data_IF_385076391752
#
_entry.id   IF_385076391752
#
_cell.length_a   1.000
_cell.length_b   1.000
_cell.length_c   1.000
_cell.angle_alpha   90.00
_cell.angle_beta   90.00
_cell.angle_gamma   90.00
#
_symmetry.space_group_name_H-M   'P 1'
#
loop_
_entity.id
_entity.type
_entity.pdbx_description
1 polymer ?
#
# COMPACT_ATOMS: atom_id res chain seq x y z
N UNK A 1 28.82 54.74 -48.31
CA UNK A 1 28.29 55.84 -47.36
C UNK A 1 26.96 55.07 -46.56
N UNK A 2 27.77 54.88 -45.29
CA UNK A 2 26.92 54.06 -44.13
C UNK A 2 26.16 53.13 -44.35
N UNK A 3 26.80 52.02 -43.27
CA UNK A 3 26.07 50.82 -43.16
C UNK A 3 25.50 50.84 -41.75
N UNK A 4 24.35 50.43 -41.74
CA UNK A 4 23.97 49.49 -40.36
C UNK A 4 22.66 49.06 -40.47
N UNK A 5 22.73 47.69 -40.91
CA UNK A 5 21.56 46.59 -40.26
C UNK A 5 21.82 44.96 -40.15
N UNK A 6 22.15 45.33 -38.76
CA UNK A 6 22.61 43.92 -37.95
C UNK A 6 21.10 43.31 -37.65
N UNK A 7 20.67 42.21 -38.36
CA UNK A 7 19.74 41.72 -38.53
C UNK A 7 19.60 40.64 -37.04
N UNK A 8 18.88 41.49 -36.03
CA UNK A 8 18.56 41.11 -34.75
C UNK A 8 18.15 39.53 -35.34
N UNK A 9 18.44 38.08 -34.32
CA UNK A 9 17.64 37.11 -34.45
C UNK A 9 16.06 37.71 -34.23
N UNK A 10 15.04 37.73 -34.67
CA UNK A 10 13.55 37.34 -34.50
C UNK A 10 13.02 35.78 -33.64
N UNK A 11 13.22 35.73 -32.44
CA UNK A 11 12.57 34.56 -31.46
C UNK A 11 10.78 34.97 -31.50
N UNK A 12 10.32 33.73 -32.54
CA UNK A 12 9.35 33.55 -32.27
C UNK A 12 8.85 32.76 -31.31
N UNK A 13 8.34 33.24 -29.95
CA UNK A 13 8.53 32.50 -28.88
C UNK A 13 8.10 33.11 -27.80
N UNK A 14 7.34 33.96 -27.80
CA UNK A 14 6.82 34.84 -26.61
C UNK A 14 6.19 34.51 -25.58
N UNK A 15 6.32 32.80 -24.97
CA UNK A 15 5.67 32.57 -24.23
C UNK A 15 5.16 33.52 -22.62
N UNK A 16 4.44 34.32 -22.75
CA UNK A 16 3.95 35.11 -21.48
C UNK A 16 3.63 34.49 -20.53
N UNK A 17 5.12 33.85 -19.66
CA UNK A 17 5.08 33.13 -18.48
C UNK A 17 5.75 33.82 -17.28
N UNK A 18 6.16 34.78 -17.55
CA UNK A 18 6.91 35.92 -17.10
C UNK A 18 6.43 37.42 -16.84
N UNK A 19 5.30 37.28 -15.35
CA UNK A 19 5.02 38.71 -15.66
C UNK A 19 6.25 39.80 -15.42
N UNK A 20 6.15 41.02 -15.95
CA UNK A 20 7.06 42.55 -15.99
C UNK A 20 7.19 42.87 -14.92
N UNK A 21 6.49 42.59 -14.14
CA UNK A 21 6.36 42.98 -12.41
C UNK A 21 6.89 41.61 -11.50
N UNK A 22 8.56 41.75 -11.02
CA UNK A 22 8.64 39.99 -10.75
C UNK A 22 7.75 39.78 -9.15
N UNK A 23 6.30 40.15 -9.27
CA UNK A 23 5.74 39.85 -7.82
C UNK A 23 4.80 38.17 -8.71
N UNK A 24 4.59 37.17 -7.79
CA UNK A 24 4.38 35.89 -7.63
C UNK A 24 2.55 36.33 -7.83
N UNK A 25 1.75 35.98 -8.52
CA UNK A 25 0.23 36.24 -8.76
C UNK A 25 -0.43 35.35 -8.12
N UNK A 26 -1.33 35.84 -7.17
CA UNK A 26 -2.09 35.07 -6.24
C UNK A 26 -3.21 34.19 -7.08
N UNK A 27 -3.84 33.39 -5.98
CA UNK A 27 -4.60 31.91 -6.48
C UNK A 27 -6.27 32.53 -7.15
N UNK A 28 -6.25 33.69 -7.49
CA UNK A 28 -7.70 34.07 -8.17
C UNK A 28 -7.05 34.61 -9.73
N UNK A 29 -6.23 35.15 -10.05
CA UNK A 29 -5.28 35.84 -10.48
C UNK A 29 -4.62 34.94 -11.37
N UNK A 30 -4.38 33.58 -11.12
CA UNK A 30 -3.87 32.55 -11.53
C UNK A 30 -5.33 31.70 -12.33
N UNK A 31 -6.48 32.27 -11.47
CA UNK A 31 -7.39 31.24 -12.53
C UNK A 31 -8.04 32.24 -13.04
N UNK A 32 -8.31 33.41 -12.99
CA UNK A 32 -8.90 33.84 -14.51
C UNK A 32 -7.77 34.49 -15.63
N UNK A 33 -6.09 34.34 -15.50
CA UNK A 33 -5.59 34.05 -16.30
C UNK A 33 -5.30 32.84 -17.28
N UNK A 34 -6.16 31.63 -16.65
CA UNK A 34 -6.07 30.19 -17.65
C UNK A 34 -7.37 30.85 -18.72
N UNK A 35 -6.78 30.44 -19.62
CA UNK A 35 -7.92 30.87 -21.05
C UNK A 35 -7.68 29.46 -21.86
N UNK A 36 -8.07 28.87 -22.34
CA UNK A 36 -8.58 27.39 -23.30
C UNK A 36 -8.39 26.13 -22.86
N UNK A 37 -7.44 25.34 -22.81
CA UNK A 37 -7.48 24.15 -22.89
C UNK A 37 -7.27 23.80 -20.91
N UNK A 38 -6.25 24.53 -20.45
CA UNK A 38 -6.05 24.16 -19.16
C UNK A 38 -7.26 24.89 -17.79
N UNK A 39 -8.50 25.80 -18.72
CA UNK A 39 -9.17 26.11 -17.93
C UNK A 39 -10.25 25.08 -18.10
N UNK A 40 -10.34 24.31 -18.98
CA UNK A 40 -11.52 23.27 -19.70
C UNK A 40 -10.86 21.91 -18.96
N UNK A 41 -9.94 21.52 -18.73
CA UNK A 41 -9.36 20.64 -17.96
C UNK A 41 -9.49 20.91 -16.52
N UNK A 42 -9.90 22.13 -15.83
CA UNK A 42 -9.57 22.48 -14.47
C UNK A 42 -11.45 22.21 -14.21
N UNK A 43 -12.28 23.02 -15.14
CA UNK A 43 -13.67 22.78 -14.46
C UNK A 43 -13.95 21.43 -14.93
N UNK A 44 -13.54 20.44 -16.01
CA UNK A 44 -13.66 19.47 -15.77
C UNK A 44 -13.34 18.23 -14.57
N UNK A 45 -12.04 18.53 -14.19
CA UNK A 45 -11.92 17.94 -12.97
C UNK A 45 -12.42 18.40 -11.40
N UNK A 46 -13.32 19.60 -11.75
CA UNK A 46 -13.86 20.03 -10.38
C UNK A 46 -15.29 19.50 -10.79
N UNK A 47 -15.80 19.43 -12.02
CA UNK A 47 -17.04 18.86 -12.33
C UNK A 47 -17.20 17.22 -11.90
N UNK A 48 -16.34 16.52 -12.16
CA UNK A 48 -15.82 15.03 -12.23
C UNK A 48 -16.34 14.84 -10.61
N UNK A 49 -15.35 15.84 -9.81
CA UNK A 49 -15.13 15.62 -8.38
C UNK A 49 -16.40 15.61 -7.76
N UNK A 50 -17.12 16.66 -8.22
CA UNK A 50 -18.71 17.09 -7.45
C UNK A 50 -19.66 15.76 -7.96
N UNK A 51 -19.78 15.34 -8.78
CA UNK A 51 -20.83 14.30 -9.57
C UNK A 51 -20.34 13.19 -9.12
N UNK A 52 -18.95 12.53 -8.60
CA UNK A 52 -18.72 11.53 -7.48
C UNK A 52 -18.84 11.65 -6.69
N UNK A 53 -18.68 12.82 -5.76
CA UNK A 53 -19.19 12.88 -4.94
C UNK A 53 -21.06 12.70 -4.13
N UNK A 54 -22.04 13.14 -5.38
CA UNK A 54 -23.15 13.26 -5.33
C UNK A 54 -23.52 11.50 -5.61
N UNK A 55 -22.94 11.37 -6.63
CA UNK A 55 -23.18 9.65 -6.53
C UNK A 55 -22.87 9.16 -5.25
N UNK A 56 -21.47 8.92 -4.68
CA UNK A 56 -21.53 8.16 -3.40
C UNK A 56 -22.30 8.77 -2.10
N UNK A 57 -23.01 9.82 -2.27
CA UNK A 57 -23.69 11.01 -1.02
C UNK A 57 -25.25 10.00 -1.49
N UNK A 58 -25.93 9.81 -2.59
CA UNK A 58 -26.45 8.64 -3.39
C UNK A 58 -26.87 7.06 -3.14
N UNK A 59 -25.63 6.80 -3.42
CA UNK A 59 -25.34 5.46 -3.12
C UNK A 59 -25.12 4.80 -1.63
N UNK A 60 -25.39 5.78 -0.75
CA UNK A 60 -25.00 5.64 0.68
C UNK A 60 -26.39 4.82 1.50
N UNK A 61 -27.34 4.78 0.62
CA UNK A 61 -28.81 4.57 0.73
C UNK A 61 -29.40 3.63 -0.07
N UNK A 62 -29.08 3.36 -0.80
CA UNK A 62 -30.42 2.36 -2.11
C UNK A 62 -29.57 1.62 -2.86
N UNK A 63 -29.69 0.43 -2.69
CA UNK A 63 -29.52 -0.77 -3.78
C UNK A 63 -28.35 -0.35 -4.62
N UNK A 64 -27.41 -0.71 -4.18
CA UNK A 64 -26.05 -0.86 -5.28
C UNK A 64 -26.31 -2.17 -6.20
N UNK A 65 -26.63 -1.75 -7.63
CA UNK A 65 -27.22 -2.31 -9.02
C UNK A 65 -25.65 -2.82 -8.91
N UNK A 66 -25.91 -4.21 -8.78
CA UNK A 66 -24.72 -4.95 -8.84
C UNK A 66 -24.51 -5.26 -10.55
N UNK A 67 -23.26 -4.30 -10.66
CA UNK A 67 -23.14 -4.66 -12.21
C UNK A 67 -22.17 -5.72 -12.31
N UNK A 68 -22.86 -7.09 -11.89
CA UNK A 68 -22.13 -8.51 -12.20
C UNK A 68 -22.85 -9.64 -13.09
N UNK A 69 -22.04 -10.57 -13.64
CA UNK A 69 -22.70 -11.90 -14.26
C UNK A 69 -23.40 -12.04 -13.14
N UNK A 70 -24.43 -13.18 -14.10
CA UNK A 70 -24.73 -14.06 -12.84
C UNK A 70 -24.11 -15.38 -12.56
N UNK A 71 -24.17 -15.64 -11.21
CA UNK A 71 -23.26 -16.92 -10.65
C UNK A 71 -23.50 -18.09 -11.64
N UNK A 72 -24.13 -18.15 -12.48
CA UNK A 72 -24.20 -19.42 -13.32
C UNK A 72 -24.68 -18.72 -14.71
N UNK A 73 -24.30 -18.92 -15.83
CA UNK A 73 -22.54 -20.09 -15.71
C UNK A 73 -21.16 -19.17 -15.78
N UNK A 74 -21.30 -17.83 -15.96
CA UNK A 74 -20.33 -16.86 -16.31
C UNK A 74 -19.68 -16.69 -15.06
N UNK A 75 -19.40 -16.63 -13.90
CA UNK A 75 -18.57 -16.69 -12.60
C UNK A 75 -18.50 -18.49 -12.29
N UNK A 76 -19.08 -19.09 -12.41
CA UNK A 76 -18.53 -20.38 -12.36
C UNK A 76 -18.06 -21.20 -13.03
N UNK A 77 -17.28 -20.69 -14.30
CA UNK A 77 -17.24 -21.85 -15.51
C UNK A 77 -15.36 -21.10 -15.11
N UNK A 78 -15.65 -19.64 -15.28
CA UNK A 78 -14.51 -18.77 -14.95
C UNK A 78 -13.99 -19.68 -13.34
N UNK A 79 -14.90 -19.48 -12.11
CA UNK A 79 -14.15 -19.89 -11.07
C UNK A 79 -13.36 -21.78 -11.03
N UNK A 80 -14.54 -22.32 -11.60
CA UNK A 80 -13.45 -23.64 -11.69
C UNK A 80 -12.11 -23.72 -12.93
N UNK A 81 -12.57 -22.69 -13.85
CA UNK A 81 -10.81 -22.60 -14.46
C UNK A 81 -9.61 -22.62 -13.29
N UNK A 82 -9.96 -21.69 -13.38
CA UNK A 82 -8.66 -20.57 -11.93
C UNK A 82 -9.00 -21.52 -11.02
N UNK A 83 -9.59 -22.15 -10.21
CA UNK A 83 -9.54 -23.82 -9.25
C UNK A 83 -9.14 -24.48 -10.00
N UNK A 84 -8.77 -25.16 -11.12
CA UNK A 84 -8.48 -26.26 -11.89
C UNK A 84 -6.81 -25.48 -12.32
N UNK A 85 -6.70 -24.36 -12.49
CA UNK A 85 -5.33 -24.13 -12.50
C UNK A 85 -4.67 -24.21 -11.50
N UNK A 86 -5.15 -23.90 -10.32
CA UNK A 86 -4.19 -23.71 -8.90
C UNK A 86 -4.21 -25.37 -8.61
N UNK A 87 -4.74 -26.07 -8.89
CA UNK A 87 -4.84 -27.40 -8.34
C UNK A 87 -3.55 -28.10 -9.32
N UNK A 88 -3.89 -27.62 -10.18
CA UNK A 88 -2.69 -28.46 -11.42
C UNK A 88 -1.65 -28.02 -10.93
N UNK A 89 -1.31 -26.33 -10.46
CA UNK A 89 -0.30 -26.01 -10.30
C UNK A 89 0.70 -26.29 -8.61
N UNK A 90 -0.35 -26.86 -7.66
CA UNK A 90 -0.12 -27.67 -6.60
C UNK A 90 1.06 -29.10 -6.77
N UNK A 91 -0.43 -29.82 -7.63
CA UNK A 91 0.06 -31.41 -8.27
C UNK A 91 1.24 -31.13 -8.73
N UNK A 92 1.75 -30.04 -10.03
CA UNK A 92 3.26 -29.64 -10.47
C UNK A 92 4.13 -29.30 -9.42
N UNK A 93 3.92 -28.88 -8.31
CA UNK A 93 4.94 -28.76 -7.61
C UNK A 93 5.19 -29.56 -6.52
N UNK A 94 3.97 -30.23 -6.31
CA UNK A 94 4.32 -31.70 -5.21
C UNK A 94 4.99 -32.93 -6.28
N UNK A 95 4.96 -32.50 -7.34
CA UNK A 95 6.24 -33.67 -8.18
C UNK A 95 7.09 -33.24 -8.55
N UNK A 96 7.23 -32.00 -8.72
CA UNK A 96 8.51 -31.10 -9.30
C UNK A 96 9.84 -30.80 -7.90
N UNK A 97 9.36 -31.06 -7.03
CA UNK A 97 9.68 -30.27 -5.71
C UNK A 97 8.96 -31.10 -4.59
N UNK A 98 9.42 -32.65 -4.34
CA UNK A 98 8.83 -33.21 -3.34
C UNK A 98 9.51 -32.75 -1.73
N UNK A 99 8.78 -32.81 -0.41
CA UNK A 99 9.44 -31.45 0.46
C UNK A 99 10.21 -33.13 0.86
N UNK A 100 11.32 -32.62 1.84
CA UNK A 100 12.65 -33.50 2.47
C UNK A 100 11.39 -34.04 3.75
N UNK A 101 12.15 -35.14 3.61
CA UNK A 101 11.60 -36.67 5.00
C UNK A 101 12.91 -36.16 5.52
N UNK A 102 12.57 -35.19 6.66
CA UNK A 102 13.82 -35.44 7.82
C UNK A 102 13.91 -36.67 8.43
N UNK A 103 15.01 -37.13 9.45
CA UNK A 103 15.37 -38.07 10.47
C UNK A 103 13.96 -38.14 11.61
N UNK A 104 13.63 -39.08 12.57
CA UNK A 104 12.78 -39.16 13.24
C UNK A 104 13.48 -38.16 13.95
N UNK A 105 12.01 -37.65 15.32
CA UNK A 105 12.53 -36.58 16.31
C UNK A 105 13.67 -37.40 17.06
N UNK A 106 14.48 -36.39 17.62
CA UNK A 106 15.47 -36.99 18.34
C UNK A 106 15.58 -36.14 19.99
N UNK A 107 15.24 -36.45 21.01
CA UNK A 107 15.10 -35.62 22.20
C UNK A 107 16.28 -35.54 22.47
N UNK A 108 17.46 -35.95 22.47
CA UNK A 108 19.08 -35.69 23.02
C UNK A 108 20.05 -34.80 22.14
N UNK A 109 19.34 -34.02 20.71
CA UNK A 109 19.94 -33.63 19.67
C UNK A 109 19.03 -32.63 19.07
N UNK A 110 19.35 -31.25 19.17
CA UNK A 110 18.85 -30.21 18.54
C UNK A 110 19.75 -29.51 17.19
N UNK A 111 18.95 -29.68 16.18
CA UNK A 111 19.12 -29.30 15.15
C UNK A 111 20.53 -27.82 14.78
N UNK A 112 20.91 -27.39 14.37
CA UNK A 112 21.47 -26.43 14.12
C UNK A 112 20.55 -25.14 13.35
N UNK A 113 19.89 -25.51 13.15
CA UNK A 113 18.82 -24.29 12.08
C UNK A 113 17.74 -25.01 12.56
N UNK A 114 16.63 -24.42 13.84
CA UNK A 114 15.54 -24.61 13.71
C UNK A 114 14.57 -23.61 13.62
N UNK A 115 13.79 -23.62 12.43
CA UNK A 115 12.79 -22.45 11.98
C UNK A 115 11.37 -23.40 11.90
N UNK A 116 10.38 -22.43 11.78
CA UNK A 116 8.77 -22.79 11.40
C UNK A 116 8.77 -22.75 10.57
N UNK A 117 7.76 -23.30 9.74
CA UNK A 117 7.17 -23.40 8.67
C UNK A 117 6.79 -21.43 7.70
N UNK A 118 7.32 -21.05 6.53
CA UNK A 118 7.24 -20.28 6.07
C UNK A 118 6.13 -18.92 6.58
N UNK A 119 5.05 -19.29 6.60
CA UNK A 119 4.03 -18.92 6.70
C UNK A 119 3.84 -17.99 8.73
N UNK A 120 4.72 -19.00 9.61
CA UNK A 120 4.77 -18.57 10.94
C UNK A 120 5.79 -17.72 11.33
N UNK A 121 6.72 -17.45 9.99
CA UNK A 121 8.18 -16.82 10.29
C UNK A 121 7.77 -15.17 11.11
N UNK A 122 6.44 -14.68 10.77
CA UNK A 122 6.28 -13.42 11.68
C UNK A 122 6.08 -12.98 12.40
N UNK A 123 5.45 -14.56 12.99
CA UNK A 123 4.93 -14.75 14.56
C UNK A 123 6.15 -15.34 15.29
N UNK A 124 7.30 -15.90 14.10
CA UNK A 124 8.32 -16.41 15.51
C UNK A 124 9.14 -15.20 15.35
N UNK A 125 9.31 -14.46 14.70
CA UNK A 125 10.24 -13.17 14.78
C UNK A 125 9.70 -11.85 15.60
N UNK A 126 8.54 -12.27 16.24
CA UNK A 126 8.35 -11.67 17.61
C UNK A 126 8.54 -12.15 18.48
N UNK A 127 9.12 -13.37 18.63
CA UNK A 127 9.72 -13.93 19.78
C UNK A 127 11.49 -13.71 19.80
N UNK A 128 11.72 -12.67 19.08
CA UNK A 128 13.28 -12.22 18.97
C UNK A 128 13.45 -10.98 19.10
N UNK A 129 12.18 -10.11 19.56
CA UNK A 129 12.10 -8.66 20.29
C UNK A 129 13.19 -8.95 21.89
N UNK A 130 14.16 -9.38 22.10
CA UNK A 130 14.74 -9.07 23.08
C UNK A 130 15.59 -7.70 23.64
N UNK A 131 15.64 -7.13 22.34
CA UNK A 131 16.40 -5.54 22.80
C UNK A 131 14.90 -4.63 23.04
N UNK A 132 13.56 -5.03 22.79
CA UNK A 132 12.91 -4.14 22.98
C UNK A 132 12.08 -4.34 24.31
N UNK A 133 12.62 -5.36 25.15
CA UNK A 133 12.40 -5.67 26.12
C UNK A 133 12.66 -5.16 27.70
N UNK A 134 11.67 -4.18 27.57
CA UNK A 134 12.14 -3.03 28.69
C UNK A 134 12.80 -3.58 30.55
N UNK A 135 13.86 -2.79 30.82
CA UNK A 135 14.82 -3.40 31.69
C UNK A 135 14.07 -2.30 33.04
N UNK A 136 13.65 -2.97 34.04
CA UNK A 136 13.40 -1.88 35.37
C UNK A 136 14.59 -1.60 36.08
N UNK A 137 15.03 -0.39 35.73
CA UNK A 137 15.73 0.18 36.97
C UNK A 137 15.64 0.35 37.73
N UNK A 138 14.48 0.11 38.59
CA UNK A 138 13.99 0.12 39.94
C UNK A 138 14.22 -1.19 40.85
N UNK A 139 14.11 -2.38 40.06
CA UNK A 139 14.60 -3.85 40.30
C UNK A 139 16.10 -4.33 40.01
N UNK A 140 16.98 -2.82 39.82
CA UNK A 140 18.70 -3.77 39.90
C UNK A 140 18.75 -4.02 38.41
N UNK A 141 17.89 -3.53 37.38
CA UNK A 141 18.46 -4.05 35.77
C UNK A 141 17.57 -5.44 35.73
N UNK A 142 16.74 -5.87 36.36
CA UNK A 142 16.06 -7.31 35.67
C UNK A 142 14.70 -6.48 34.94
N UNK A 143 14.97 -7.69 33.60
CA UNK A 143 13.90 -7.75 32.85
C UNK A 143 12.59 -7.31 33.41
N UNK A 144 11.39 -6.92 32.93
CA UNK A 144 10.41 -6.79 33.36
C UNK A 144 9.61 -8.24 33.51
N UNK A 145 10.00 -8.98 32.27
CA UNK A 145 9.61 -10.44 31.86
C UNK A 145 10.59 -11.07 30.65
N UNK A 146 10.22 -12.23 30.83
CA UNK A 146 11.36 -13.35 30.20
C UNK A 146 11.07 -12.40 28.71
N UNK A 147 12.07 -12.87 27.58
CA UNK A 147 12.63 -12.51 26.32
C UNK A 147 11.23 -13.07 25.52
N UNK A 148 11.08 -14.65 25.61
CA UNK A 148 9.88 -15.34 25.07
C UNK A 148 8.12 -15.07 25.74
N UNK A 149 8.36 -14.48 27.02
CA UNK A 149 7.08 -14.28 27.03
C UNK A 149 6.41 -12.98 26.50
N UNK A 150 7.24 -12.11 26.60
CA UNK A 150 7.80 -10.88 25.99
C UNK A 150 7.06 -11.00 24.85
N UNK A 151 8.04 -11.67 23.45
CA UNK A 151 7.28 -12.24 22.46
C UNK A 151 5.97 -12.81 22.38
N UNK A 152 5.90 -13.65 23.00
CA UNK A 152 4.17 -14.22 23.13
C UNK A 152 2.93 -13.19 22.82
N UNK A 153 3.41 -11.95 24.20
CA UNK A 153 2.39 -10.71 24.20
C UNK A 153 2.41 -10.16 23.15
N UNK A 154 3.46 -9.63 22.46
CA UNK A 154 3.72 -8.58 21.26
C UNK A 154 2.78 -9.88 20.28
N UNK A 155 2.70 -10.87 20.02
CA UNK A 155 1.51 -11.52 19.00
C UNK A 155 0.07 -10.94 19.80
N UNK A 156 0.27 -11.42 20.50
CA UNK A 156 -1.22 -11.00 21.10
C UNK A 156 -1.37 -9.49 20.65
N UNK A 157 -0.87 -8.80 20.86
CA UNK A 157 -0.76 -7.14 20.65
C UNK A 157 -1.27 -6.53 19.00
N UNK A 158 -0.34 -7.35 18.08
CA UNK A 158 -0.39 -7.40 16.37
C UNK A 158 -1.12 -8.36 16.44
N UNK A 159 -2.06 -9.23 16.75
CA UNK A 159 -3.36 -9.78 16.50
C UNK A 159 -4.90 -8.52 16.72
N UNK A 160 -4.43 -8.38 18.35
CA UNK A 160 -5.37 -7.38 18.81
C UNK A 160 -5.61 -6.32 18.02
N UNK A 161 -4.56 -5.37 17.19
CA UNK A 161 -4.49 -4.29 16.18
C UNK A 161 -5.13 -4.76 14.95
N UNK A 162 -5.10 -6.02 14.27
CA UNK A 162 -5.76 -6.43 13.28
C UNK A 162 -6.75 -6.94 13.35
N UNK A 163 -7.68 -7.42 14.38
CA UNK A 163 -9.07 -7.53 15.10
C UNK A 163 -10.07 -6.37 15.47
N UNK A 164 -9.14 -5.00 15.74
CA UNK A 164 -9.88 -3.94 16.31
C UNK A 164 -9.83 -3.12 14.60
N UNK A 165 -9.03 -3.55 13.84
CA UNK A 165 -9.49 -2.39 12.38
C UNK A 165 -11.07 -2.56 11.80
N UNK A 166 -11.63 -3.50 11.64
CA UNK A 166 -12.70 -3.32 11.24
C UNK A 166 -13.48 -2.06 11.62
N UNK A 167 -13.65 -2.08 13.25
CA UNK A 167 -14.33 -1.26 14.16
C UNK A 167 -13.85 0.19 13.81
N UNK A 168 -12.63 0.48 13.61
CA UNK A 168 -11.88 1.93 13.36
C UNK A 168 -12.04 2.57 11.93
N UNK A 169 -11.91 1.53 11.08
CA UNK A 169 -12.19 2.09 10.13
C UNK A 169 -13.59 1.60 9.41
N UNK A 170 -14.61 2.76 10.04
CA UNK A 170 -15.83 2.49 9.57
C UNK A 170 -16.17 3.26 8.38
N UNK A 171 -16.01 2.42 7.30
CA UNK A 171 -16.55 3.46 5.96
C UNK A 171 -17.08 2.30 4.69
N UNK A 172 -17.86 2.48 4.14
CA UNK A 172 -18.02 1.65 2.91
C UNK A 172 -17.22 1.14 2.21
N UNK A 173 -16.97 -0.04 1.48
CA UNK A 173 -16.23 -0.63 0.62
C UNK A 173 -15.26 0.50 -0.39
N UNK A 174 -14.40 1.35 0.11
CA UNK A 174 -13.39 1.96 -0.29
C UNK A 174 -12.34 1.78 -1.08
N UNK A 175 -11.31 1.78 -2.40
CA UNK A 175 -10.74 1.63 -2.77
C UNK A 175 -9.62 2.02 -2.13
N UNK A 176 -7.96 1.43 -1.83
CA UNK A 176 -7.16 1.89 -1.29
C UNK A 176 -6.81 3.54 -1.61
N UNK A 177 -6.85 3.81 -2.99
CA UNK A 177 -6.52 5.48 -3.42
C UNK A 177 -7.39 6.26 -2.86
N UNK A 178 -8.79 5.65 -2.73
CA UNK A 178 -9.52 6.54 -1.87
C UNK A 178 -9.58 6.82 -0.35
N UNK A 179 -9.09 5.85 -0.13
CA UNK A 179 -8.81 5.80 1.92
C UNK A 179 -7.33 5.62 2.01
N UNK A 180 -6.18 6.59 1.51
CA UNK A 180 -4.63 6.74 0.98
C UNK A 180 -3.99 6.39 3.15
N UNK A 181 -4.79 6.56 3.39
CA UNK A 181 -4.21 6.32 5.36
C UNK A 181 -4.59 5.05 5.41
N UNK A 182 -5.56 4.58 5.57
CA UNK A 182 -5.80 2.75 5.42
C UNK A 182 -5.22 2.01 4.57
N UNK A 183 -5.09 2.52 3.74
CA UNK A 183 -4.09 1.97 2.49
C UNK A 183 -2.68 1.87 3.14
N UNK A 184 -2.19 2.99 3.19
CA UNK A 184 -0.55 2.72 3.76
C UNK A 184 -0.43 1.93 5.30
N UNK A 185 -1.30 2.23 6.18
CA UNK A 185 -1.47 1.31 7.47
C UNK A 185 -1.77 0.37 7.11
N UNK A 186 -2.38 -0.46 5.77
CA UNK A 186 -2.12 -1.76 5.31
C UNK A 186 -0.83 -2.09 4.92
N UNK A 187 -0.68 -1.09 4.26
CA UNK A 187 0.99 -1.62 3.69
C UNK A 187 2.20 -1.41 4.73
N UNK A 188 2.15 -0.64 5.60
CA UNK A 188 2.86 -0.67 6.37
C UNK A 188 3.21 -1.97 7.64
N UNK A 189 1.89 -2.29 7.45
CA UNK A 189 1.48 -3.85 8.09
C UNK A 189 1.79 -5.33 7.30
N UNK A 190 1.98 -5.14 6.04
CA UNK A 190 2.66 -6.23 4.88
C UNK A 190 4.30 -5.44 5.06
N UNK A 191 4.35 -5.10 5.19
CA UNK A 191 6.09 -4.79 5.23
C UNK A 191 6.72 -4.87 6.53
N UNK A 192 6.35 -4.86 7.11
CA UNK A 192 6.18 -5.38 8.79
C UNK A 192 6.20 -6.57 9.22
N UNK A 193 5.28 -7.62 8.10
CA UNK A 193 5.16 -8.90 8.38
C UNK A 193 6.51 -9.54 7.86
N UNK A 194 7.09 -8.84 6.10
CA UNK A 194 7.92 -9.33 5.56
C UNK A 194 9.39 -9.20 6.22
N UNK A 195 9.62 -7.92 7.18
CA UNK A 195 11.02 -7.42 7.61
C UNK A 195 11.08 -8.30 8.61
N UNK A 196 9.69 -8.65 9.97
CA UNK A 196 9.97 -9.55 10.71
C UNK A 196 9.92 -11.17 10.37
N UNK A 197 9.58 -10.94 9.70
CA UNK A 197 9.89 -12.52 8.83
C UNK A 197 11.54 -12.63 8.73
N UNK A 198 12.05 -11.79 7.95
CA UNK A 198 13.56 -11.80 7.87
C UNK A 198 14.20 -11.80 8.91
N UNK A 199 14.27 -11.16 10.48
CA UNK A 199 14.23 -11.27 11.04
C UNK A 199 14.26 -12.55 11.83
N UNK A 200 13.94 -13.48 11.66
CA UNK A 200 13.05 -14.68 11.89
C UNK A 200 14.16 -15.53 11.23
N UNK A 201 14.73 -15.25 10.25
CA UNK A 201 15.43 -16.35 9.69
C UNK A 201 16.75 -15.29 9.62
N UNK A 202 17.24 -14.58 10.71
CA UNK A 202 18.68 -13.78 10.88
C UNK A 202 19.95 -14.59 10.79
N UNK A 203 20.00 -15.83 10.84
CA UNK A 203 21.24 -16.76 10.81
C UNK A 203 21.68 -17.12 9.31
N UNK A 204 20.69 -16.68 8.27
CA UNK A 204 20.70 -17.31 7.14
C UNK A 204 20.68 -16.18 5.93
N UNK A 205 20.31 -14.76 6.91
CA UNK A 205 20.62 -13.31 6.31
C UNK A 205 22.57 -12.89 5.94
N UNK A 206 22.78 -12.56 4.42
CA UNK A 206 23.94 -12.11 4.80
C UNK A 206 24.21 -10.23 5.00
N UNK A 207 23.55 -10.55 6.42
CA UNK A 207 23.09 -8.62 6.80
C UNK A 207 24.08 -8.72 8.67
N UNK A 208 24.56 -7.62 9.27
CA UNK A 208 24.60 -7.47 10.15
C UNK A 208 22.97 -7.81 10.84
N UNK A 209 23.20 -8.27 12.29
CA UNK A 209 22.33 -8.70 13.48
C UNK A 209 21.70 -7.80 13.47
N UNK A 210 22.81 -6.26 13.95
CA UNK A 210 21.65 -5.13 14.50
C UNK A 210 21.10 -4.06 13.80
N UNK A 211 22.00 -4.16 12.35
CA UNK A 211 21.40 -3.16 10.78
C UNK A 211 19.94 -4.25 10.64
N UNK A 212 19.96 -5.37 10.80
CA UNK A 212 18.50 -6.07 10.39
C UNK A 212 17.41 -6.06 11.35
N UNK A 213 17.95 -5.71 12.71
CA UNK A 213 16.80 -5.23 13.31
C UNK A 213 15.95 -4.06 13.45
N UNK A 214 17.13 -3.03 13.24
CA UNK A 214 16.79 -1.85 13.06
C UNK A 214 16.14 -1.45 11.82
N UNK A 215 16.33 -2.67 10.66
CA UNK A 215 15.50 -2.12 9.44
C UNK A 215 14.39 -2.80 9.46
N UNK A 216 14.06 -4.17 10.64
CA UNK A 216 12.93 -4.41 10.79
C UNK A 216 12.07 -3.57 11.32
N UNK A 217 12.27 -2.54 12.21
CA UNK A 217 11.61 -1.73 12.61
C UNK A 217 11.41 0.09 11.41
N UNK A 218 12.40 0.56 11.11
CA UNK A 218 12.59 1.73 10.18
C UNK A 218 11.81 1.07 8.80
N UNK A 219 11.94 0.20 7.98
CA UNK A 219 11.20 0.18 6.70
C UNK A 219 9.97 0.05 6.23
N UNK A 220 9.33 -0.78 7.78
CA UNK A 220 7.36 -0.34 7.49
C UNK A 220 7.39 1.05 7.43
N UNK A 221 7.74 1.86 8.62
CA UNK A 221 6.75 3.34 8.39
C UNK A 221 7.12 3.91 7.57
N UNK A 222 8.30 4.03 6.87
CA UNK A 222 8.32 3.90 5.42
C UNK A 222 8.07 4.29 4.29
N UNK A 223 7.71 2.72 4.23
CA UNK A 223 6.88 2.58 3.05
C UNK A 223 5.81 2.83 3.75
N UNK A 224 5.27 3.19 4.84
CA UNK A 224 3.69 3.59 4.83
C UNK A 224 3.76 4.87 4.34
N UNK A 225 4.87 5.93 4.65
CA UNK A 225 4.69 7.38 4.41
C UNK A 225 4.66 7.56 2.86
N UNK A 226 5.88 6.32 2.11
CA UNK A 226 5.53 6.87 0.60
C UNK A 226 4.63 6.10 0.05
N UNK A 227 4.32 4.89 0.78
CA UNK A 227 2.57 4.78 0.58
C UNK A 227 1.61 5.48 0.30
N UNK A 228 1.48 6.29 1.41
CA UNK A 228 0.55 7.47 1.41
C UNK A 228 0.40 8.54 0.75
N UNK A 229 2.06 8.80 0.46
CA UNK A 229 2.27 10.01 -0.73
C UNK A 229 1.55 9.81 -2.00
N UNK A 230 1.89 8.35 -2.60
CA UNK A 230 1.64 7.72 -3.59
C UNK A 230 -0.11 7.55 -4.21
N UNK A 231 -0.71 7.41 -2.85
CA UNK A 231 -2.10 6.82 -3.10
C UNK A 231 -2.95 8.37 -3.18
N UNK A 232 -2.30 9.43 -2.17
CA UNK A 232 -2.56 10.18 -2.12
C UNK A 232 -2.60 11.43 -3.62
N UNK A 233 -1.29 11.15 -4.36
CA UNK A 233 -1.29 11.95 -5.23
C UNK A 233 -1.81 10.82 -6.85
N UNK A 234 -1.75 9.06 -6.58
CA UNK A 234 -2.75 8.87 -7.20
C UNK A 234 -4.39 8.70 -7.11
N UNK A 235 -4.96 9.77 -6.23
CA UNK A 235 -6.08 9.87 -6.38
C UNK A 235 -7.33 10.87 -7.11
N UNK A 236 -6.25 12.13 -7.82
CA UNK A 236 -6.91 12.87 -8.48
C UNK A 236 -6.82 11.93 -9.98
N UNK A 237 -5.64 11.40 -10.62
CA UNK A 237 -5.81 10.85 -12.06
C UNK A 237 -6.33 9.74 -11.89
N UNK A 238 -6.53 8.55 -10.53
CA UNK A 238 -7.33 7.41 -11.27
C UNK A 238 -8.66 7.74 -11.16
N UNK A 239 -9.55 8.96 -10.63
CA UNK A 239 -10.63 9.21 -10.65
C UNK A 239 -11.32 9.75 -12.13
N UNK A 240 -10.34 10.11 -12.72
CA UNK A 240 -10.82 10.40 -14.22
C UNK A 240 -11.08 9.35 -15.47
N UNK A 241 -9.83 8.56 -14.91
CA UNK A 241 -10.12 7.10 -15.72
C UNK A 241 -11.49 6.30 -15.55
N UNK A 242 -11.56 6.94 -14.32
CA UNK A 242 -13.03 5.83 -13.71
C UNK A 242 -14.19 6.13 -14.17
N UNK A 243 -14.44 7.22 -13.54
CA UNK A 243 -15.67 8.35 -14.05
C UNK A 243 -15.97 7.75 -15.89
N UNK A 244 -14.74 7.57 -16.83
CA UNK A 244 -14.72 7.43 -18.30
C UNK A 244 -15.20 5.97 -18.64
N UNK A 245 -14.97 5.09 -17.69
CA UNK A 245 -15.78 3.74 -17.59
C UNK A 245 -17.09 3.49 -17.47
N UNK A 246 -17.44 4.06 -16.29
CA UNK A 246 -18.62 4.52 -15.40
C UNK A 246 -19.56 5.32 -16.67
N UNK A 247 -19.63 5.83 -17.36
CA UNK A 247 -20.11 6.51 -18.02
C UNK A 247 -20.74 5.84 -19.61
N UNK A 248 -19.64 4.65 -19.71
CA UNK A 248 -19.76 3.89 -20.95
C UNK A 248 -20.73 2.59 -20.84
N UNK A 249 -20.84 2.30 -19.54
CA UNK A 249 -22.03 0.98 -18.74
C UNK A 249 -23.36 1.66 -18.65
N UNK A 250 -23.39 3.02 -18.10
CA UNK A 250 -24.98 3.31 -17.92
C UNK A 250 -25.61 3.50 -19.41
N UNK A 251 -26.92 2.74 -18.78
CA UNK A 251 -27.63 2.66 -20.04
C UNK A 251 -28.13 4.48 -20.27
N UNK A 252 -28.60 5.05 -21.15
CA UNK A 252 -28.68 6.30 -21.59
C UNK A 252 -30.33 7.03 -20.53
N UNK A 253 -30.47 7.70 -19.78
CA UNK A 253 -31.89 8.16 -19.28
C UNK A 253 -32.78 8.87 -20.15
#
# INVERSE_FOLDING_TARGET
>A
MSDNDTTEARTDGGTGIVPPDDETPTWSERKTRSQGLSRLTYEYFERARREDQDLRQQSSYVERDVLAFPAWPHEMIRNLALTSFFVGMLIFLAATLPPHIAAPANSSQTPAVILPDWYLYWSFGLLKLGPLNPELSLLGGQKLMADRTYGVVANLVVVGFIAIVPFLNKGSARRPVEQPFWGAVGVTGVVFSITIAALSIKNLMPLDANLLFDLTFLVPPVAGFVAYAVLRSMREGYMFNLNRRYYRLRPPK
#
